data_IF_840064881565
#
_entry.id   IF_840064881565
#
_cell.length_a   1.000
_cell.length_b   1.000
_cell.length_c   1.000
_cell.angle_alpha   90.00
_cell.angle_beta   90.00
_cell.angle_gamma   90.00
#
_symmetry.space_group_name_H-M   'P 1'
#
loop_
_entity.id
_entity.type
_entity.pdbx_description
1 polymer ?
#
# COMPACT_ATOMS: atom_id res chain seq x y z
N UNK A 1 12.22 -12.77 -15.94
CA UNK A 1 12.33 -12.45 -14.47
C UNK A 1 13.09 -11.03 -14.73
N UNK A 2 11.62 -9.77 -14.62
CA UNK A 2 11.83 -8.47 -14.87
C UNK A 2 12.68 -7.76 -13.31
N UNK A 3 14.20 -7.26 -13.26
CA UNK A 3 15.17 -6.97 -12.23
C UNK A 3 14.87 -5.69 -12.66
N UNK A 4 13.77 -5.29 -11.41
CA UNK A 4 13.36 -3.74 -10.62
C UNK A 4 13.92 -3.91 -9.45
N UNK A 5 14.93 -2.81 -9.48
CA UNK A 5 15.87 -2.93 -8.49
C UNK A 5 15.40 -2.24 -7.32
N UNK A 6 15.10 -3.27 -6.30
CA UNK A 6 14.71 -2.86 -4.80
C UNK A 6 15.48 -1.62 -4.71
N UNK A 7 14.84 -0.33 -4.82
CA UNK A 7 15.32 1.16 -4.14
C UNK A 7 15.35 0.67 -2.83
N UNK A 8 16.55 0.78 -1.71
CA UNK A 8 16.74 1.07 -0.65
C UNK A 8 15.81 2.26 -0.40
N UNK A 9 15.43 1.74 1.00
CA UNK A 9 14.22 2.59 2.28
C UNK A 9 14.71 3.99 1.63
N UNK A 10 15.97 4.17 2.35
CA UNK A 10 16.73 5.63 1.44
C UNK A 10 15.77 6.54 0.76
N UNK A 11 15.98 5.98 -0.47
CA UNK A 11 15.94 6.41 -1.64
C UNK A 11 14.05 6.02 -1.99
N UNK A 12 13.78 5.51 -1.31
CA UNK A 12 12.22 5.25 -1.66
C UNK A 12 11.06 6.74 -0.18
N UNK A 13 12.14 6.62 0.33
CA UNK A 13 11.76 7.67 1.89
C UNK A 13 12.12 8.99 0.62
N UNK A 14 13.22 9.53 0.06
CA UNK A 14 13.21 10.34 -0.75
C UNK A 14 12.39 10.83 -1.75
N UNK A 15 12.01 9.62 -2.34
CA UNK A 15 11.33 9.84 -3.62
C UNK A 15 9.71 10.70 -2.97
N UNK A 16 9.29 10.04 -1.69
CA UNK A 16 8.53 10.24 -1.11
C UNK A 16 8.21 11.33 -0.81
N UNK A 17 9.21 12.09 -0.11
CA UNK A 17 9.24 13.69 0.23
C UNK A 17 9.62 14.62 -1.25
N UNK A 18 9.80 14.39 -1.89
CA UNK A 18 10.48 15.33 -2.87
C UNK A 18 8.80 15.07 -3.50
N UNK A 19 7.89 14.20 -3.70
CA UNK A 19 6.46 14.11 -4.39
C UNK A 19 5.59 15.04 -3.73
N UNK A 20 5.82 15.59 -1.90
CA UNK A 20 5.25 16.15 -1.43
C UNK A 20 4.89 17.26 -2.23
N UNK A 21 3.30 18.37 -1.18
CA UNK A 21 3.02 19.48 -2.09
C UNK A 21 3.94 20.30 -0.84
N UNK A 22 4.00 21.63 -1.60
CA UNK A 22 4.05 22.93 -0.35
C UNK A 22 2.89 22.84 0.27
N UNK A 23 3.34 22.64 2.18
CA UNK A 23 2.13 23.31 3.32
C UNK A 23 1.57 21.72 3.18
N UNK A 24 2.18 20.71 3.04
CA UNK A 24 2.85 19.41 4.04
C UNK A 24 2.80 19.10 5.37
N UNK A 25 2.28 18.49 6.04
CA UNK A 25 1.99 18.77 7.02
C UNK A 25 2.82 16.99 7.73
N UNK A 26 2.99 17.24 9.31
CA UNK A 26 3.72 15.68 9.91
C UNK A 26 2.61 14.07 9.70
N UNK A 27 1.32 14.91 9.89
CA UNK A 27 -0.05 13.86 9.69
C UNK A 27 0.10 13.49 8.39
N UNK A 28 0.19 14.47 7.12
CA UNK A 28 -0.04 13.93 5.82
C UNK A 28 1.00 13.15 5.69
N UNK A 29 2.65 13.21 6.11
CA UNK A 29 3.82 12.12 5.63
C UNK A 29 3.39 10.86 6.31
N UNK A 30 3.31 10.92 7.29
CA UNK A 30 2.42 9.59 8.15
C UNK A 30 1.85 9.00 7.67
N UNK A 31 0.93 9.84 7.15
CA UNK A 31 -0.39 9.12 6.38
C UNK A 31 -0.22 8.67 5.17
N UNK A 32 0.75 9.15 4.22
CA UNK A 32 1.47 8.21 2.97
C UNK A 32 2.20 7.44 3.36
N UNK A 33 2.82 7.01 4.35
CA UNK A 33 4.00 6.22 5.10
C UNK A 33 2.86 4.91 5.51
N UNK A 34 2.01 5.07 6.11
CA UNK A 34 1.03 3.91 6.30
C UNK A 34 0.21 3.58 5.17
N UNK A 35 -0.26 4.69 4.05
CA UNK A 35 -0.92 3.75 2.64
C UNK A 35 -0.06 3.24 2.19
N UNK A 36 1.04 3.23 1.84
CA UNK A 36 1.99 2.71 1.31
C UNK A 36 2.58 1.28 1.74
N UNK A 37 2.87 1.38 3.08
CA UNK A 37 3.13 -0.30 4.30
C UNK A 37 1.64 -1.14 3.69
N UNK A 38 0.35 -0.27 3.84
CA UNK A 38 -0.92 -0.85 3.24
C UNK A 38 -0.98 -1.66 2.17
N UNK A 39 -0.28 -0.73 1.17
CA UNK A 39 -0.31 -1.29 -0.64
C UNK A 39 0.66 -2.78 -0.38
N UNK A 40 2.38 -2.56 -0.15
CA UNK A 40 2.86 -3.41 0.12
C UNK A 40 2.44 -4.64 0.93
N UNK A 41 1.93 -4.67 1.82
CA UNK A 41 1.57 -6.05 2.96
C UNK A 41 0.01 -6.43 1.53
N UNK A 42 -0.50 -5.56 0.98
CA UNK A 42 -1.30 -6.23 0.65
C UNK A 42 -1.48 -7.04 -0.97
N UNK A 43 -0.02 -6.55 -1.63
CA UNK A 43 0.39 -6.90 -3.01
C UNK A 43 1.14 -8.44 -2.54
N UNK A 44 2.07 -8.53 -1.04
CA UNK A 44 2.39 -9.72 -0.76
C UNK A 44 1.77 -10.57 0.41
N UNK A 45 0.47 -10.07 0.47
CA UNK A 45 -0.52 -11.24 0.60
C UNK A 45 -1.59 -11.61 -0.51
N UNK A 46 -1.76 -10.84 -1.66
CA UNK A 46 -2.08 -11.38 -2.75
C UNK A 46 -1.21 -12.11 -3.87
N UNK A 47 -0.15 -11.90 -3.54
CA UNK A 47 1.53 -13.24 -3.82
C UNK A 47 1.48 -14.19 -3.35
N UNK A 48 1.05 -14.21 -2.06
CA UNK A 48 1.31 -15.42 -1.37
C UNK A 48 -0.28 -16.16 -1.19
N UNK A 49 -1.28 -15.54 -1.87
CA UNK A 49 -2.55 -16.40 -1.80
C UNK A 49 -3.22 -16.35 -0.71
N UNK A 50 -3.12 -15.10 0.10
CA UNK A 50 -3.56 -14.84 1.68
C UNK A 50 -4.87 -13.64 1.08
N UNK A 51 -5.84 -14.41 0.47
CA UNK A 51 -6.83 -13.53 -0.63
C UNK A 51 -8.34 -14.42 0.02
N UNK A 52 -9.26 -13.20 0.42
CA UNK A 52 -10.67 -13.82 -0.01
C UNK A 52 -11.49 -13.94 -0.86
N UNK A 53 -12.14 -14.69 -1.41
CA UNK A 53 -13.26 -14.19 -2.47
C UNK A 53 -14.50 -13.15 -2.05
N UNK A 54 -14.49 -12.39 -3.13
CA UNK A 54 -15.64 -11.30 -3.49
C UNK A 54 -16.80 -11.74 -3.15
N UNK A 55 -17.39 -12.42 -3.33
CA UNK A 55 -18.65 -13.49 -2.68
C UNK A 55 -18.74 -13.86 -1.09
N UNK A 56 -17.25 -14.04 -0.86
CA UNK A 56 -17.34 -14.58 0.57
C UNK A 56 -17.20 -12.80 1.32
N UNK A 57 -16.28 -12.03 1.20
CA UNK A 57 -16.62 -11.16 1.74
C UNK A 57 -17.79 -10.39 1.42
N UNK A 58 -18.55 -9.89 0.37
CA UNK A 58 -19.42 -9.61 0.64
C UNK A 58 -20.77 -10.42 1.35
N UNK A 59 -20.51 -11.74 1.43
CA UNK A 59 -21.77 -12.55 2.80
C UNK A 59 -21.00 -11.79 3.92
N UNK A 60 -19.96 -11.83 4.70
CA UNK A 60 -19.75 -11.64 5.74
C UNK A 60 -19.85 -9.77 6.47
N UNK A 61 -20.28 -9.07 4.70
CA UNK A 61 -20.80 -7.51 5.06
C UNK A 61 -22.36 -7.64 5.06
N UNK A 62 -22.93 -8.73 4.71
CA UNK A 62 -24.16 -8.84 4.57
C UNK A 62 -24.49 -7.78 3.17
N UNK A 63 -23.57 -8.00 2.32
CA UNK A 63 -23.75 -7.30 0.69
C UNK A 63 -24.29 -8.31 -0.31
N UNK A 64 -24.70 -9.26 -0.07
CA UNK A 64 -25.04 -10.32 -1.28
C UNK A 64 -26.49 -9.99 -1.86
N UNK A 65 -26.45 -9.57 -3.15
CA UNK A 65 -28.03 -9.56 -3.29
C UNK A 65 -29.07 -9.59 -2.48
#
# INVERSE_FOLDING_TARGET
MSNVPSSDIKSEAHRLIDALPEGTTWDDVMHRIYVRQCIEAGIADADAGRVVDVEEVRRNFGLSP
#
